data_IF_833653333389
#
_entry.id   IF_833653333389
#
_cell.length_a   1.000
_cell.length_b   1.000
_cell.length_c   1.000
_cell.angle_alpha   90.00
_cell.angle_beta   90.00
_cell.angle_gamma   90.00
#
_symmetry.space_group_name_H-M   'P 1'
#
loop_
_entity.id
_entity.type
_entity.pdbx_description
1 polymer ?
#
# COMPACT_ATOMS: atom_id res chain seq x y z
N UNK A 1 -5.21 27.51 26.72
CA UNK A 1 -4.07 28.25 26.65
C UNK A 1 -3.48 27.56 28.17
N UNK A 2 -3.19 26.20 28.39
CA UNK A 2 -3.14 25.53 29.77
C UNK A 2 -1.53 26.06 30.34
N UNK A 3 -1.83 26.57 31.34
CA UNK A 3 -0.20 26.71 32.37
C UNK A 3 0.27 25.41 32.13
N UNK A 4 1.95 25.59 31.48
CA UNK A 4 2.58 24.34 31.14
C UNK A 4 2.85 23.93 32.92
N UNK A 5 2.62 22.59 32.79
CA UNK A 5 3.17 21.91 34.24
C UNK A 5 4.07 21.80 34.44
N UNK A 6 5.27 22.69 35.08
CA UNK A 6 6.79 22.51 36.08
C UNK A 6 6.57 21.17 36.02
N UNK A 7 7.65 20.52 35.78
CA UNK A 7 8.18 19.16 35.92
C UNK A 7 8.74 19.50 37.60
N UNK A 8 8.05 18.94 38.48
CA UNK A 8 8.33 18.73 40.03
C UNK A 8 9.24 17.49 40.31
N UNK A 9 10.79 18.27 39.44
CA UNK A 9 11.86 17.65 39.77
C UNK A 9 11.70 17.65 41.78
N UNK A 10 12.01 16.59 42.43
CA UNK A 10 12.29 16.77 43.79
C UNK A 10 13.43 17.18 44.01
N UNK A 11 14.38 18.20 43.22
CA UNK A 11 15.85 18.15 43.49
C UNK A 11 15.40 19.29 44.80
N UNK A 12 16.57 19.57 45.48
CA UNK A 12 16.64 20.67 46.63
C UNK A 12 15.89 22.07 45.77
N UNK A 13 15.47 22.48 46.45
CA UNK A 13 14.66 23.99 45.83
C UNK A 13 16.03 25.32 45.42
N UNK A 14 16.71 24.66 45.66
CA UNK A 14 18.09 25.96 44.83
C UNK A 14 18.46 25.05 43.52
N UNK A 15 18.06 24.16 43.08
CA UNK A 15 18.73 23.53 42.12
C UNK A 15 17.60 23.47 40.63
N UNK A 16 15.81 23.22 40.99
CA UNK A 16 14.57 23.34 40.42
C UNK A 16 14.56 24.30 39.20
N UNK A 17 15.45 25.17 39.61
CA UNK A 17 15.06 26.55 38.25
C UNK A 17 16.09 26.50 37.11
N UNK A 18 17.49 25.58 37.42
CA UNK A 18 18.19 25.78 36.24
C UNK A 18 18.67 25.16 35.35
N UNK A 19 18.08 25.60 34.10
CA UNK A 19 18.41 24.93 32.58
C UNK A 19 20.29 25.01 32.61
N UNK A 20 20.36 23.31 32.38
CA UNK A 20 21.79 23.25 32.06
C UNK A 20 21.93 22.65 30.70
N UNK A 21 23.85 23.12 30.12
CA UNK A 21 23.99 22.63 28.63
C UNK A 21 24.34 21.07 28.58
N UNK A 22 24.34 20.76 28.02
CA UNK A 22 24.83 19.49 27.41
C UNK A 22 26.05 18.82 28.08
N UNK A 23 26.99 20.01 28.68
CA UNK A 23 28.10 19.28 29.77
C UNK A 23 27.93 19.46 30.72
N UNK A 24 26.51 19.56 31.26
CA UNK A 24 26.36 19.74 32.50
C UNK A 24 26.15 21.13 33.62
N UNK A 25 26.09 22.15 32.70
CA UNK A 25 26.81 23.44 33.55
C UNK A 25 25.08 23.95 32.89
N UNK A 26 24.77 25.02 34.26
CA UNK A 26 23.62 25.83 33.71
C UNK A 26 23.60 26.73 32.08
N UNK A 27 22.67 27.13 31.56
CA UNK A 27 22.75 27.69 30.44
C UNK A 27 22.96 29.33 30.34
N UNK A 28 22.92 29.99 31.85
CA UNK A 28 22.65 31.17 31.69
C UNK A 28 23.72 31.70 32.59
N UNK A 29 24.44 30.90 33.36
CA UNK A 29 25.30 31.94 34.38
C UNK A 29 27.33 30.93 33.58
N UNK A 30 28.03 31.91 34.02
CA UNK A 30 29.44 31.50 33.90
C UNK A 30 30.07 30.34 35.40
N UNK A 31 31.10 30.01 34.98
CA UNK A 31 30.97 28.59 35.95
C UNK A 31 30.74 29.19 37.09
N UNK A 32 30.11 29.66 38.11
CA UNK A 32 29.95 29.66 39.60
C UNK A 32 29.96 28.05 40.63
N UNK A 33 30.49 28.73 41.88
CA UNK A 33 30.60 27.49 42.78
C UNK A 33 29.66 26.55 42.77
N UNK A 34 28.47 26.64 42.47
CA UNK A 34 27.67 26.10 41.93
C UNK A 34 27.50 24.99 40.79
N UNK A 35 28.04 25.44 39.75
CA UNK A 35 28.56 24.34 38.96
C UNK A 35 29.57 23.62 39.48
N UNK A 36 30.23 24.54 39.72
CA UNK A 36 31.72 23.11 40.63
C UNK A 36 30.99 21.79 41.26
N UNK A 37 30.38 21.94 41.99
CA UNK A 37 29.31 21.51 42.88
C UNK A 37 28.76 20.26 42.69
N UNK A 38 27.89 21.26 41.05
CA UNK A 38 26.93 19.97 40.71
C UNK A 38 28.06 18.74 39.96
N UNK A 39 28.36 19.57 39.08
CA UNK A 39 29.88 18.41 38.42
C UNK A 39 30.44 17.37 39.07
N UNK A 40 30.78 17.81 40.25
CA UNK A 40 31.20 16.91 40.90
C UNK A 40 30.72 15.94 41.65
N UNK A 41 29.00 16.30 41.58
CA UNK A 41 27.94 15.19 42.36
C UNK A 41 28.14 14.13 41.16
N UNK A 42 27.93 14.86 40.23
CA UNK A 42 27.66 13.99 39.04
C UNK A 42 28.93 12.96 38.63
N UNK A 43 30.33 13.30 39.11
CA UNK A 43 31.65 12.78 38.89
C UNK A 43 31.37 11.59 40.14
N UNK A 44 30.86 11.85 41.55
CA UNK A 44 30.68 10.68 42.09
C UNK A 44 30.07 9.93 41.97
N UNK A 45 28.84 10.44 41.50
CA UNK A 45 27.52 8.86 41.44
C UNK A 45 27.92 8.44 39.96
N UNK A 46 28.88 8.62 39.06
CA UNK A 46 29.21 7.89 38.02
C UNK A 46 30.55 7.02 38.75
N UNK A 47 31.30 7.40 39.49
CA UNK A 47 32.07 6.45 40.15
C UNK A 47 31.42 5.62 41.33
N UNK A 48 30.48 5.88 42.01
CA UNK A 48 29.54 4.84 42.63
C UNK A 48 28.76 3.96 42.08
N UNK A 49 28.72 4.31 40.65
CA UNK A 49 28.08 4.25 39.80
C UNK A 49 28.94 2.31 39.29
N UNK A 50 30.04 2.90 38.96
CA UNK A 50 31.14 1.99 38.46
C UNK A 50 31.61 0.56 39.55
N UNK A 51 31.47 1.23 40.80
CA UNK A 51 31.77 0.24 42.27
C UNK A 51 30.69 -0.35 42.19
N UNK A 52 29.13 -0.39 42.13
CA UNK A 52 28.34 -0.94 42.17
C UNK A 52 27.74 -2.12 41.02
N UNK A 53 28.94 -2.24 39.83
CA UNK A 53 28.44 -2.40 38.70
C UNK A 53 28.05 -4.32 39.02
N UNK A 54 29.06 -4.92 39.97
CA UNK A 54 29.10 -6.54 39.90
C UNK A 54 28.04 -6.33 41.24
N UNK A 55 27.67 -5.59 42.08
CA UNK A 55 26.63 -5.79 43.05
C UNK A 55 25.21 -5.46 42.99
N UNK A 56 24.69 -6.60 43.14
CA UNK A 56 22.87 -6.32 42.14
C UNK A 56 22.08 -6.06 43.58
N UNK A 57 22.42 -5.94 44.45
CA UNK A 57 21.80 -5.76 45.94
C UNK A 57 22.26 -4.27 46.10
N UNK A 58 23.22 -3.75 46.38
CA UNK A 58 23.92 -2.44 46.26
C UNK A 58 23.46 -1.52 44.94
N UNK A 59 22.70 -2.66 44.06
CA UNK A 59 22.51 -2.32 42.55
C UNK A 59 20.63 -1.39 43.18
N UNK A 60 20.15 -2.36 43.43
CA UNK A 60 19.01 -2.16 44.26
C UNK A 60 18.46 -1.51 45.08
N UNK A 61 19.34 -1.04 46.25
CA UNK A 61 18.97 -0.19 46.68
C UNK A 61 19.49 1.22 46.11
N UNK A 62 20.27 1.65 45.31
CA UNK A 62 20.46 2.77 44.58
C UNK A 62 19.35 3.24 44.11
N UNK A 63 18.24 2.16 43.53
CA UNK A 63 17.26 2.43 42.75
C UNK A 63 16.42 2.94 43.52
N UNK A 64 16.80 3.03 44.84
CA UNK A 64 15.65 3.45 45.96
C UNK A 64 15.86 4.68 46.43
N UNK A 65 16.72 5.38 45.89
CA UNK A 65 17.10 6.49 46.18
C UNK A 65 16.14 8.03 45.27
N UNK A 66 16.04 8.83 46.04
CA UNK A 66 14.78 9.64 45.88
C UNK A 66 15.39 11.26 45.13
N UNK A 67 16.52 10.61 44.97
CA UNK A 67 17.81 12.07 43.83
C UNK A 67 17.12 11.56 42.75
N UNK A 68 16.84 12.41 42.12
CA UNK A 68 16.48 12.93 40.52
C UNK A 68 17.72 12.69 39.59
N UNK A 69 19.14 13.59 40.43
CA UNK A 69 20.15 13.85 39.51
C UNK A 69 21.25 12.10 39.36
N UNK A 70 20.63 11.77 40.58
CA UNK A 70 21.73 10.52 40.73
C UNK A 70 20.66 9.35 39.73
N UNK A 71 19.52 8.83 39.72
CA UNK A 71 18.86 8.30 38.59
C UNK A 71 19.05 9.14 37.37
N UNK A 72 19.08 10.34 36.58
CA UNK A 72 19.37 10.81 35.47
C UNK A 72 21.17 9.96 35.53
N UNK A 73 22.32 9.70 35.71
CA UNK A 73 23.12 9.40 35.74
C UNK A 73 23.15 7.86 35.73
N UNK A 74 22.44 7.10 36.51
CA UNK A 74 22.27 5.88 36.80
C UNK A 74 21.48 5.23 35.37
N UNK A 75 20.28 6.12 34.83
CA UNK A 75 19.80 5.65 33.54
C UNK A 75 20.50 5.64 32.46
N UNK A 76 21.62 7.11 32.46
CA UNK A 76 22.68 7.12 31.36
C UNK A 76 23.57 6.08 31.70
N UNK A 77 23.98 5.60 32.79
CA UNK A 77 25.33 3.94 32.71
C UNK A 77 24.59 3.60 32.52
N UNK A 78 23.63 2.83 33.05
CA UNK A 78 22.68 1.73 32.47
C UNK A 78 22.17 1.31 30.90
N UNK A 79 21.60 2.90 29.77
CA UNK A 79 21.73 3.18 28.49
C UNK A 79 23.31 2.41 27.87
N UNK A 80 24.49 3.12 28.53
CA UNK A 80 25.31 2.72 27.66
C UNK A 80 26.41 1.57 28.40
N UNK A 81 25.60 0.63 29.27
CA UNK A 81 26.20 -0.58 29.49
C UNK A 81 25.49 -1.20 28.68
N UNK A 82 23.82 -1.39 27.90
CA UNK A 82 23.51 -2.36 27.53
C UNK A 82 22.63 -2.94 28.16
N UNK A 83 22.26 -2.49 29.46
CA UNK A 83 21.07 -2.82 30.29
C UNK A 83 19.53 -1.97 30.61
N UNK A 84 19.11 -2.14 29.27
CA UNK A 84 17.99 -1.04 28.62
C UNK A 84 16.84 -2.23 29.37
N UNK A 85 17.25 -3.80 28.96
CA UNK A 85 15.71 -4.54 29.72
C UNK A 85 15.79 -4.21 31.43
N UNK A 86 16.76 -4.51 31.56
CA UNK A 86 16.73 -3.84 33.80
C UNK A 86 16.29 -2.94 33.35
N UNK A 87 16.69 -1.79 33.25
CA UNK A 87 16.28 -0.14 32.57
C UNK A 87 14.86 -0.20 32.94
N UNK A 88 13.78 -0.77 32.13
CA UNK A 88 12.75 -0.57 31.71
C UNK A 88 11.80 -1.48 32.07
N UNK A 89 12.50 -2.38 33.15
CA UNK A 89 11.94 -3.85 34.22
C UNK A 89 11.80 -3.11 35.18
N UNK A 90 12.91 -1.81 36.04
CA UNK A 90 12.28 -1.16 37.04
C UNK A 90 11.61 -0.41 37.44
N UNK A 91 10.43 -0.24 38.57
CA UNK A 91 9.61 0.92 38.45
C UNK A 91 10.21 2.10 39.04
N UNK A 92 10.82 3.23 38.82
CA UNK A 92 11.47 4.18 39.54
C UNK A 92 10.44 5.49 39.05
N UNK A 93 10.63 6.17 39.76
CA UNK A 93 9.34 7.46 39.40
C UNK A 93 9.92 8.91 38.63
N UNK A 94 11.50 8.50 37.76
CA UNK A 94 11.96 9.80 37.24
C UNK A 94 12.15 9.04 35.78
N UNK A 95 11.73 8.19 35.36
CA UNK A 95 12.52 7.20 34.39
C UNK A 95 11.57 7.80 33.14
N UNK A 96 10.59 8.12 33.49
CA UNK A 96 9.49 8.74 32.14
C UNK A 96 9.97 10.12 31.96
N UNK A 97 9.89 10.93 32.55
CA UNK A 97 10.63 12.38 32.70
C UNK A 97 12.02 12.46 31.84
N UNK A 98 12.63 11.32 32.63
CA UNK A 98 14.36 11.64 32.32
C UNK A 98 13.99 10.89 30.44
N UNK A 99 13.18 10.04 30.16
CA UNK A 99 13.05 9.41 28.50
C UNK A 99 12.54 10.79 27.58
N UNK A 100 11.34 11.32 28.37
CA UNK A 100 11.07 13.00 27.59
C UNK A 100 12.02 13.65 27.50
N UNK A 101 12.73 14.26 28.18
CA UNK A 101 14.03 15.04 28.77
C UNK A 101 14.91 14.97 27.31
N UNK A 102 15.67 16.43 27.58
CA UNK A 102 16.48 16.65 26.62
C UNK A 102 18.04 15.76 27.21
N UNK A 103 18.55 15.26 25.82
CA UNK A 103 19.42 14.29 26.53
C UNK A 103 20.62 15.23 27.03
N UNK A 104 21.55 14.63 27.84
CA UNK A 104 22.96 15.25 27.82
C UNK A 104 24.16 14.35 27.63
N UNK A 105 24.56 14.65 26.55
CA UNK A 105 25.25 14.10 25.38
C UNK A 105 26.67 13.18 26.08
N UNK A 106 26.24 11.69 25.80
CA UNK A 106 27.65 10.80 26.13
C UNK A 106 28.59 10.96 25.00
N UNK A 107 30.34 10.67 25.71
CA UNK A 107 31.17 11.18 24.72
C UNK A 107 30.71 9.97 23.57
N UNK A 108 31.16 10.91 22.45
CA UNK A 108 31.23 10.19 21.16
C UNK A 108 29.99 9.78 20.18
N UNK A 109 28.77 9.72 20.88
CA UNK A 109 27.75 9.61 19.80
C UNK A 109 26.63 11.23 19.79
N UNK A 110 26.11 10.97 18.86
CA UNK A 110 25.76 12.26 18.02
C UNK A 110 23.96 12.35 19.31
N UNK A 111 23.61 13.78 19.40
CA UNK A 111 22.25 14.22 19.65
C UNK A 111 21.66 13.41 19.46
N UNK A 112 21.36 13.43 18.07
CA UNK A 112 20.17 12.95 17.37
C UNK A 112 20.19 11.84 17.36
N UNK A 113 21.18 10.40 17.42
CA UNK A 113 20.96 9.22 17.44
C UNK A 113 20.49 8.69 19.37
N UNK A 114 21.06 9.84 20.43
CA UNK A 114 20.97 9.28 21.38
C UNK A 114 19.61 9.74 22.18
N UNK A 115 19.11 11.35 21.38
CA UNK A 115 17.60 11.07 21.91
C UNK A 115 16.79 10.36 21.06
N UNK A 116 16.85 10.15 19.56
CA UNK A 116 16.38 8.69 19.02
C UNK A 116 16.44 7.51 19.73
N UNK A 117 17.30 7.19 20.73
CA UNK A 117 17.34 6.14 20.67
C UNK A 117 16.83 6.49 22.23
N UNK A 118 16.72 7.46 23.00
CA UNK A 118 15.58 7.54 24.35
C UNK A 118 13.90 7.50 23.84
N UNK A 119 13.70 8.14 23.15
CA UNK A 119 12.18 8.00 22.12
C UNK A 119 11.89 6.50 22.02
N UNK A 120 13.10 5.59 21.72
CA UNK A 120 13.16 4.16 21.17
C UNK A 120 12.59 3.45 22.50
N UNK A 121 13.35 4.11 23.44
CA UNK A 121 12.88 3.36 24.95
C UNK A 121 11.74 3.78 25.96
N UNK A 122 11.29 5.10 25.70
CA UNK A 122 10.10 5.66 26.18
C UNK A 122 8.82 4.47 25.49
N UNK A 123 8.95 5.15 24.34
CA UNK A 123 7.46 3.64 23.60
C UNK A 123 7.66 2.40 24.56
N UNK A 124 8.53 1.63 24.20
CA UNK A 124 8.56 0.13 25.14
C UNK A 124 8.52 0.25 26.43
N UNK A 125 8.87 1.17 27.35
CA UNK A 125 8.38 1.53 28.52
C UNK A 125 6.86 1.65 28.90
N UNK A 126 6.45 2.43 27.95
CA UNK A 126 4.64 2.67 28.07
C UNK A 126 4.54 1.09 27.38
N UNK A 127 4.49 0.52 26.82
CA UNK A 127 4.31 -0.54 26.18
C UNK A 127 4.16 -1.69 27.59
N UNK A 128 5.18 -1.49 28.25
CA UNK A 128 5.51 -2.41 29.91
C UNK A 128 4.84 -1.75 30.90
N UNK A 129 4.54 -0.45 31.19
CA UNK A 129 3.00 -0.15 32.07
C UNK A 129 1.67 -0.26 31.64
N UNK A 130 1.51 -1.00 30.30
CA UNK A 130 0.28 -1.14 29.93
C UNK A 130 -0.54 0.48 28.74
N UNK A 131 0.39 1.27 28.91
CA UNK A 131 0.07 2.45 28.55
C UNK A 131 -0.24 2.26 26.74
N UNK A 132 -0.94 1.93 26.46
CA UNK A 132 -0.91 1.84 24.87
C UNK A 132 -1.19 3.11 24.29
N UNK A 133 -1.75 3.55 24.46
CA UNK A 133 -2.20 5.15 23.93
C UNK A 133 -0.92 5.95 23.48
N UNK A 134 -0.47 6.19 24.97
CA UNK A 134 0.62 6.85 25.04
C UNK A 134 2.03 6.38 24.34
N UNK A 135 2.17 4.60 23.76
CA UNK A 135 3.28 4.48 23.26
C UNK A 135 3.16 4.48 21.93
N UNK A 136 1.52 4.21 21.44
CA UNK A 136 1.02 4.28 20.13
C UNK A 136 1.87 5.88 19.55
N UNK A 137 1.20 6.62 20.47
CA UNK A 137 1.63 8.42 20.07
C UNK A 137 3.01 9.02 19.71
N UNK A 138 3.88 7.86 20.99
CA UNK A 138 4.96 8.43 20.84
C UNK A 138 5.90 7.93 19.47
N UNK A 139 5.40 6.29 19.45
CA UNK A 139 5.56 5.99 17.59
C UNK A 139 4.82 7.07 16.69
N UNK A 140 4.07 7.02 16.56
CA UNK A 140 3.75 8.09 15.45
C UNK A 140 4.42 9.73 15.22
N UNK A 141 4.67 10.15 16.04
CA UNK A 141 5.45 11.49 16.38
C UNK A 141 7.10 10.79 15.70
N UNK A 142 7.65 9.72 16.50
CA UNK A 142 8.88 9.23 15.75
C UNK A 142 8.75 8.75 14.02
N UNK A 143 8.02 7.97 13.88
CA UNK A 143 7.13 8.24 12.57
C UNK A 143 6.99 9.45 11.29
N UNK A 144 6.70 10.72 11.89
CA UNK A 144 6.82 11.50 11.24
C UNK A 144 7.97 12.83 11.83
N UNK A 145 8.51 12.86 12.49
CA UNK A 145 9.60 13.29 12.70
C UNK A 145 10.85 13.67 11.33
N UNK A 146 11.42 14.82 10.95
CA UNK A 146 12.19 15.24 10.67
C UNK A 146 13.33 14.93 11.17
N UNK A 147 12.80 15.42 12.29
CA UNK A 147 14.57 15.87 13.51
C UNK A 147 15.51 14.45 13.06
N UNK A 148 15.21 13.21 13.23
CA UNK A 148 16.22 12.42 12.68
C UNK A 148 16.36 11.44 11.44
N UNK A 149 17.39 11.20 10.67
CA UNK A 149 17.75 10.45 9.63
C UNK A 149 17.12 9.00 9.59
N UNK A 150 15.59 9.03 9.23
CA UNK A 150 15.36 8.01 9.64
C UNK A 150 15.01 7.40 7.59
N UNK A 151 15.17 6.37 7.48
CA UNK A 151 14.72 5.69 6.07
C UNK A 151 13.15 5.58 6.24
N UNK A 152 12.19 5.57 4.82
CA UNK A 152 11.15 4.93 4.70
C UNK A 152 10.89 3.57 5.68
N UNK A 153 11.75 2.66 5.58
CA UNK A 153 11.09 1.51 6.05
C UNK A 153 11.08 1.39 7.52
N UNK A 154 11.96 2.38 8.25
CA UNK A 154 11.92 2.42 9.73
C UNK A 154 10.94 3.45 10.06
N UNK A 155 10.07 4.23 9.11
CA UNK A 155 9.14 4.70 9.33
C UNK A 155 7.46 3.85 9.46
N UNK A 156 8.03 3.21 8.53
CA UNK A 156 6.96 1.84 7.99
C UNK A 156 6.78 0.89 8.88
N UNK A 157 7.92 0.45 9.91
CA UNK A 157 7.91 0.04 11.23
C UNK A 157 7.25 0.56 12.25
N UNK A 158 7.66 2.06 12.45
CA UNK A 158 7.29 2.84 13.66
C UNK A 158 5.59 2.71 13.50
N UNK A 159 5.09 3.11 12.66
CA UNK A 159 3.47 2.95 12.13
C UNK A 159 3.41 2.05 12.52
N UNK A 160 3.56 1.05 12.21
CA UNK A 160 3.13 -0.62 11.95
C UNK A 160 3.08 -0.97 13.65
N UNK A 161 4.23 -0.84 14.64
CA UNK A 161 4.08 -0.72 16.11
C UNK A 161 2.69 0.24 16.39
N UNK A 162 3.10 1.36 15.62
CA UNK A 162 1.67 2.23 16.48
C UNK A 162 0.63 2.02 16.25
N UNK A 163 0.12 1.38 15.33
CA UNK A 163 -1.60 0.97 14.79
C UNK A 163 -1.61 -0.48 15.87
N UNK A 164 -0.33 -0.78 15.64
CA UNK A 164 -0.83 -2.07 16.73
C UNK A 164 -0.92 -2.33 18.37
N UNK A 165 0.06 -1.08 18.93
CA UNK A 165 0.03 -0.38 20.35
C UNK A 165 -1.68 0.28 20.45
N UNK A 166 -1.95 0.82 19.34
CA UNK A 166 -3.75 1.72 19.32
C UNK A 166 -4.73 0.01 19.31
N UNK A 167 -4.28 -0.29 18.83
CA UNK A 167 -5.69 -1.32 18.70
C UNK A 167 -5.61 -1.93 19.88
N UNK A 168 -4.42 -2.13 20.71
CA UNK A 168 -4.18 -3.12 21.88
C UNK A 168 -4.63 -2.20 23.17
N UNK A 169 -5.34 -0.58 23.11
CA UNK A 169 -5.66 -0.19 24.21
C UNK A 169 -7.36 -0.62 24.20
N UNK A 170 -7.69 -1.01 25.62
CA UNK A 170 -8.97 -1.22 25.86
C UNK A 170 -9.73 -0.42 25.47
N UNK A 171 -11.42 -0.45 24.62
CA UNK A 171 -12.13 0.56 24.74
C UNK A 171 -13.02 1.16 25.73
N UNK A 172 -12.39 2.22 25.95
CA UNK A 172 -13.18 3.16 27.10
C UNK A 172 -13.93 4.33 25.79
N UNK A 173 -14.95 4.43 25.89
CA UNK A 173 -15.58 4.87 25.19
C UNK A 173 -15.29 6.51 24.75
N UNK A 174 -14.28 6.54 24.31
CA UNK A 174 -13.73 7.86 23.75
C UNK A 174 -13.80 7.74 21.81
N UNK A 175 -14.56 8.74 21.64
CA UNK A 175 -14.59 8.68 20.23
C UNK A 175 -13.02 8.87 19.64
N UNK A 176 -12.47 9.83 19.99
CA UNK A 176 -11.30 10.00 19.77
C UNK A 176 -9.65 8.94 19.29
N UNK A 177 -9.99 8.11 20.17
CA UNK A 177 -9.21 7.17 20.33
C UNK A 177 -9.63 6.68 18.27
N UNK A 178 -10.90 5.72 18.24
CA UNK A 178 -11.44 5.26 16.67
C UNK A 178 -10.88 6.20 16.26
N UNK A 179 -10.87 7.31 15.95
CA UNK A 179 -10.17 8.74 14.80
C UNK A 179 -8.61 8.18 14.67
N UNK A 180 -7.94 8.43 15.61
CA UNK A 180 -6.46 8.07 15.87
C UNK A 180 -5.89 6.83 15.14
N UNK A 181 -6.53 5.65 15.53
CA UNK A 181 -6.73 4.19 15.11
C UNK A 181 -6.79 4.03 13.51
N UNK A 182 -7.54 4.98 13.29
CA UNK A 182 -7.93 4.82 11.90
C UNK A 182 -6.88 5.82 10.97
N UNK A 183 -6.63 6.94 11.29
CA UNK A 183 -5.40 7.75 10.87
C UNK A 183 -4.44 7.12 10.74
N UNK A 184 -3.80 6.10 11.66
CA UNK A 184 -2.32 5.49 11.85
C UNK A 184 -2.26 4.52 10.99
N UNK A 185 -3.55 3.50 10.43
CA UNK A 185 -4.00 2.93 10.00
C UNK A 185 -3.87 3.42 8.18
N UNK A 186 -4.22 4.19 7.71
CA UNK A 186 -4.10 4.98 6.55
C UNK A 186 -3.08 5.56 6.49
N UNK A 187 -2.50 6.30 7.15
CA UNK A 187 -0.62 6.67 6.95
C UNK A 187 0.15 5.34 6.95
N UNK A 188 -0.46 4.28 7.30
CA UNK A 188 0.77 3.14 7.13
C UNK A 188 0.21 2.52 5.58
N UNK A 189 -0.98 2.62 5.13
CA UNK A 189 -0.84 1.99 4.05
C UNK A 189 -0.20 2.93 2.70
N UNK A 190 -0.28 4.26 3.16
CA UNK A 190 0.02 5.60 2.21
C UNK A 190 1.95 5.51 2.35
N UNK A 191 2.39 5.01 3.14
CA UNK A 191 3.75 4.54 3.22
C UNK A 191 4.22 3.52 2.47
N UNK A 192 3.25 2.47 3.05
CA UNK A 192 3.31 1.12 2.21
C UNK A 192 3.55 1.70 0.71
N UNK A 193 2.16 2.31 0.20
CA UNK A 193 2.15 2.64 -1.43
C UNK A 193 3.68 3.57 -1.50
N UNK A 194 4.09 4.68 -1.03
CA UNK A 194 5.28 5.09 -0.76
C UNK A 194 6.36 3.88 -1.46
N UNK A 195 6.37 3.24 -0.31
CA UNK A 195 7.21 2.06 -0.70
C UNK A 195 7.88 1.14 -2.03
N UNK A 196 6.28 1.06 -2.39
CA UNK A 196 6.31 0.23 -3.73
C UNK A 196 6.42 1.40 -4.94
N UNK A 197 6.54 2.33 -4.78
CA UNK A 197 6.71 3.49 -5.93
C UNK A 197 7.72 3.61 -5.63
N UNK A 198 8.85 3.86 -4.49
CA UNK A 198 10.51 4.19 -4.55
C UNK A 198 10.66 2.42 -5.40
N UNK A 199 10.57 1.51 -4.98
CA UNK A 199 10.85 -0.12 -5.48
C UNK A 199 10.60 0.09 -7.02
N UNK A 200 9.59 1.08 -7.59
CA UNK A 200 9.04 0.89 -8.81
C UNK A 200 9.91 2.29 -10.10
N UNK A 201 10.86 2.99 -9.22
CA UNK A 201 11.63 4.06 -9.78
C UNK A 201 11.98 3.26 -10.60
N UNK A 202 12.76 3.74 -12.01
CA UNK A 202 13.95 3.34 -13.18
C UNK A 202 15.06 3.14 -11.93
N UNK A 203 16.06 2.07 -12.54
CA UNK A 203 17.75 2.10 -11.93
C UNK A 203 18.16 3.37 -12.37
N UNK A 204 18.81 3.77 -12.00
CA UNK A 204 19.47 5.36 -12.16
C UNK A 204 20.48 5.00 -13.37
N UNK A 205 21.15 3.65 -13.11
CA UNK A 205 22.20 2.96 -14.10
C UNK A 205 21.75 3.19 -15.71
N UNK A 206 20.57 2.78 -15.76
CA UNK A 206 19.60 2.49 -17.08
C UNK A 206 18.86 3.87 -17.55
N UNK A 207 19.75 5.12 -16.50
CA UNK A 207 19.11 6.07 -17.65
C UNK A 207 20.15 6.60 -18.36
N UNK A 208 19.88 7.49 -19.53
CA UNK A 208 21.08 7.61 -20.46
C UNK A 208 21.57 9.25 -20.46
N UNK A 209 20.42 9.96 -19.63
CA UNK A 209 20.44 11.36 -19.45
C UNK A 209 20.88 11.84 -17.87
N UNK A 210 22.22 12.55 -17.87
CA UNK A 210 22.39 12.81 -16.79
C UNK A 210 21.45 13.54 -15.65
N UNK A 211 20.78 14.66 -16.37
CA UNK A 211 19.43 15.40 -15.62
C UNK A 211 18.53 14.53 -15.08
N UNK A 212 17.83 13.52 -15.91
CA UNK A 212 16.95 12.63 -15.47
C UNK A 212 17.48 11.22 -14.68
N UNK A 213 18.58 11.31 -14.62
CA UNK A 213 19.69 10.35 -13.02
C UNK A 213 19.60 11.13 -11.98
N UNK A 214 19.97 12.47 -12.12
CA UNK A 214 19.57 13.12 -11.25
C UNK A 214 18.41 13.70 -10.58
N UNK A 215 17.42 13.85 -11.46
CA UNK A 215 15.79 14.09 -11.02
C UNK A 215 15.61 12.52 -10.23
N UNK A 216 15.88 11.44 -10.69
CA UNK A 216 15.32 10.36 -10.23
C UNK A 216 16.18 10.09 -8.54
N UNK A 217 17.57 10.36 -8.59
CA UNK A 217 17.83 10.21 -7.50
C UNK A 217 17.54 11.06 -6.32
N UNK A 218 17.26 12.00 -6.80
CA UNK A 218 16.73 13.07 -5.83
C UNK A 218 15.16 12.79 -5.38
N UNK A 219 14.56 12.43 -6.30
CA UNK A 219 13.44 11.99 -6.01
C UNK A 219 13.17 10.43 -5.13
N UNK A 220 14.29 10.17 -5.39
CA UNK A 220 13.91 8.37 -4.52
C UNK A 220 14.37 8.62 -3.52
N UNK A 221 15.56 9.84 -3.43
CA UNK A 221 16.34 10.39 -1.59
C UNK A 221 14.74 10.81 -0.92
N UNK A 222 14.16 11.72 -1.43
CA UNK A 222 13.43 12.21 -0.95
C UNK A 222 12.08 11.54 -0.50
N UNK A 223 11.51 10.57 -1.58
CA UNK A 223 10.68 9.72 -0.89
C UNK A 223 11.15 8.60 0.06
N UNK A 224 12.69 8.51 0.32
CA UNK A 224 13.19 7.22 1.38
C UNK A 224 13.07 8.14 2.68
N UNK A 225 13.56 9.36 3.07
CA UNK A 225 13.92 9.86 4.13
C UNK A 225 12.48 10.63 4.86
N UNK A 226 11.26 10.98 3.53
CA UNK A 226 10.14 11.61 4.66
C UNK A 226 8.45 10.62 4.12
N UNK A 227 7.70 11.13 4.61
CA UNK A 227 6.41 10.59 4.43
C UNK A 227 5.77 11.54 3.74
N UNK A 228 5.19 10.93 2.41
CA UNK A 228 4.26 11.97 1.60
C UNK A 228 2.74 11.41 1.75
N UNK A 229 2.20 12.59 1.14
CA UNK A 229 0.73 12.38 0.89
C UNK A 229 0.43 11.76 -0.21
N UNK A 230 -0.78 11.17 -0.29
CA UNK A 230 -1.02 9.95 -1.58
C UNK A 230 -1.49 10.94 -2.69
N UNK A 231 -1.35 12.47 -2.77
CA UNK A 231 -2.11 13.26 -3.83
C UNK A 231 -0.53 13.49 -4.31
N UNK A 232 0.18 13.70 -3.40
CA UNK A 232 1.78 14.20 -3.72
C UNK A 232 2.30 12.95 -4.30
N UNK A 233 2.34 11.83 -3.90
CA UNK A 233 2.89 10.46 -4.59
C UNK A 233 2.26 10.16 -5.72
N UNK A 234 0.94 10.74 -5.92
CA UNK A 234 0.24 10.80 -7.47
C UNK A 234 0.99 11.45 -8.42
N UNK A 235 0.92 12.70 -8.08
CA UNK A 235 1.54 14.25 -9.24
C UNK A 235 2.95 13.98 -9.05
N UNK A 236 3.61 14.21 -8.36
CA UNK A 236 5.06 14.62 -8.29
C UNK A 236 5.86 13.51 -8.76
N UNK A 237 5.30 12.47 -8.33
CA UNK A 237 5.95 10.80 -8.91
C UNK A 237 5.50 10.16 -9.83
N UNK A 238 4.20 9.20 -9.69
CA UNK A 238 3.71 8.31 -10.26
C UNK A 238 3.04 8.95 -11.91
N UNK A 239 2.74 9.86 -11.88
CA UNK A 239 2.35 10.61 -13.04
C UNK A 239 3.81 11.16 -13.89
N UNK A 240 4.64 11.82 -13.47
CA UNK A 240 5.86 12.14 -13.96
C UNK A 240 6.87 11.32 -14.49
N UNK A 241 6.81 10.05 -13.82
CA UNK A 241 7.66 9.04 -13.90
C UNK A 241 6.90 7.91 -14.54
N UNK A 242 5.64 8.19 -14.83
CA UNK A 242 4.67 7.19 -15.66
C UNK A 242 4.50 5.86 -15.46
N UNK A 243 4.40 5.65 -13.81
CA UNK A 243 4.42 4.40 -13.41
C UNK A 243 2.78 4.05 -13.07
N UNK A 244 2.62 3.54 -14.55
CA UNK A 244 0.78 3.43 -14.23
C UNK A 244 0.27 2.24 -13.82
N UNK A 245 1.05 1.19 -13.14
CA UNK A 245 0.49 0.33 -11.77
C UNK A 245 0.50 0.91 -10.76
N UNK A 246 1.43 2.04 -10.33
CA UNK A 246 1.34 2.56 -9.01
C UNK A 246 -0.08 3.77 -9.42
N UNK A 247 0.15 4.04 -10.43
CA UNK A 247 -0.92 5.19 -10.42
C UNK A 247 -2.35 4.41 -10.20
N UNK A 248 -2.94 3.23 -10.73
CA UNK A 248 -3.83 2.22 -10.24
C UNK A 248 -3.78 2.25 -8.89
N UNK A 249 -2.50 1.52 -8.39
CA UNK A 249 -2.53 1.30 -6.89
C UNK A 249 -3.11 2.84 -5.45
N UNK A 250 -1.94 3.52 -6.20
CA UNK A 250 -2.30 4.93 -5.54
C UNK A 250 -4.47 5.58 -5.43
N UNK A 251 -4.87 5.29 -6.80
CA UNK A 251 -6.50 5.52 -7.04
C UNK A 251 -7.46 4.29 -5.93
N UNK A 252 -6.83 2.82 -5.98
CA UNK A 252 -6.96 1.98 -5.15
C UNK A 252 -7.45 2.47 -3.80
N UNK A 253 -6.04 2.68 -3.41
CA UNK A 253 -5.35 2.94 -1.75
C UNK A 253 -6.55 4.49 -1.27
N UNK A 254 -6.15 5.80 -2.14
CA UNK A 254 -7.27 7.02 -1.99
C UNK A 254 -8.89 6.48 -2.03
N UNK A 255 -9.13 5.29 -2.45
CA UNK A 255 -10.64 5.01 -3.03
C UNK A 255 -11.34 5.95 -4.16
N UNK A 256 -10.45 7.05 -4.80
CA UNK A 256 -11.07 7.88 -5.79
C UNK A 256 -11.61 7.08 -6.90
N UNK A 257 -12.82 7.56 -7.46
CA UNK A 257 -13.71 6.77 -8.48
C UNK A 257 -13.43 7.82 -10.12
N UNK A 258 -12.96 7.75 -10.77
CA UNK A 258 -12.63 7.89 -11.81
C UNK A 258 -12.54 7.38 -13.20
N UNK A 259 -13.59 7.15 -13.82
CA UNK A 259 -13.96 5.64 -14.57
C UNK A 259 -12.69 6.11 -16.21
N UNK A 260 -12.83 7.44 -16.29
CA UNK A 260 -12.27 7.83 -17.44
C UNK A 260 -10.65 7.73 -17.35
N UNK A 261 -10.52 8.07 -16.03
CA UNK A 261 -8.38 7.88 -15.42
C UNK A 261 -8.76 6.39 -15.43
N UNK A 262 -9.08 5.55 -15.19
CA UNK A 262 -8.86 4.09 -14.97
C UNK A 262 -8.98 3.86 -16.25
N UNK A 263 -9.68 4.00 -16.88
CA UNK A 263 -9.85 3.40 -18.62
C UNK A 263 -8.61 3.87 -19.45
N UNK A 264 -8.08 5.36 -18.92
CA UNK A 264 -6.58 5.93 -19.74
C UNK A 264 -5.61 5.15 -19.36
N UNK A 265 -5.59 4.34 -18.19
CA UNK A 265 -4.46 3.99 -17.50
C UNK A 265 -4.30 2.36 -17.85
N UNK A 266 -5.44 1.82 -17.83
CA UNK A 266 -5.37 0.24 -18.47
C UNK A 266 -5.20 0.16 -19.92
N UNK A 267 -5.66 1.28 -20.43
CA UNK A 267 -5.53 1.13 -21.96
C UNK A 267 -3.53 1.40 -22.68
N UNK A 268 -3.36 2.73 -21.62
CA UNK A 268 -1.74 2.84 -21.68
C UNK A 268 -0.68 1.55 -21.10
N UNK A 269 -1.31 1.33 -19.69
CA UNK A 269 -0.83 -0.51 -19.70
C UNK A 269 -0.56 -1.30 -20.51
N UNK A 270 -2.03 -1.75 -21.27
CA UNK A 270 -2.04 -2.82 -22.25
C UNK A 270 -1.10 -2.70 -23.62
N UNK A 271 -1.04 -1.28 -23.57
CA UNK A 271 -0.52 -0.56 -24.72
C UNK A 271 1.09 -0.82 -24.79
N UNK A 272 1.28 -0.03 -23.79
CA UNK A 272 2.75 -0.55 -23.33
C UNK A 272 3.48 -1.67 -23.47
N UNK A 273 2.65 -2.92 -22.52
CA UNK A 273 2.80 -4.55 -22.90
C UNK A 273 3.02 -4.83 -24.17
N UNK A 274 1.70 -4.61 -25.09
CA UNK A 274 1.55 -4.82 -26.01
C UNK A 274 3.04 -4.63 -27.36
N UNK A 275 3.32 -3.17 -27.32
CA UNK A 275 4.46 -3.17 -27.86
C UNK A 275 5.95 -3.28 -27.40
N UNK A 276 6.23 -3.63 -26.19
CA UNK A 276 6.89 -4.04 -25.38
C UNK A 276 7.17 -5.44 -25.96
N UNK A 277 6.22 -6.17 -26.29
CA UNK A 277 6.52 -8.15 -26.37
C UNK A 277 6.49 -8.17 -28.07
N UNK A 278 7.14 -8.88 -28.14
CA UNK A 278 7.33 -9.58 -29.83
C UNK A 278 6.16 -9.74 -30.41
N UNK A 279 5.28 -10.06 -31.03
CA UNK A 279 3.74 -9.67 -32.01
C UNK A 279 3.15 -11.45 -31.58
N UNK A 280 4.05 -12.21 -31.83
CA UNK A 280 3.56 -13.50 -31.84
C UNK A 280 3.30 -13.74 -30.25
N UNK A 281 3.66 -13.08 -29.31
CA UNK A 281 3.85 -13.82 -27.78
C UNK A 281 3.02 -12.02 -26.73
N UNK A 282 2.58 -10.78 -28.02
CA UNK A 282 2.01 -10.01 -26.96
C UNK A 282 0.95 -10.27 -26.53
N UNK A 283 -0.52 -10.90 -27.16
CA UNK A 283 -1.48 -11.07 -26.41
C UNK A 283 -1.07 -12.03 -24.64
N UNK A 284 0.10 -12.67 -24.79
CA UNK A 284 0.32 -13.62 -23.58
C UNK A 284 0.76 -12.80 -22.17
N UNK A 285 1.80 -11.92 -22.88
CA UNK A 285 2.04 -11.12 -22.29
C UNK A 285 0.97 -10.15 -21.48
N UNK A 286 0.05 -9.57 -22.33
CA UNK A 286 -1.26 -8.74 -21.58
C UNK A 286 -1.95 -9.21 -20.95
N UNK A 287 -2.04 -10.67 -21.09
CA UNK A 287 -2.96 -11.69 -20.47
C UNK A 287 -2.10 -11.52 -19.30
N UNK A 288 -1.06 -12.04 -19.06
CA UNK A 288 -0.50 -12.27 -17.58
C UNK A 288 0.11 -10.78 -16.82
N UNK A 289 0.15 -9.38 -17.63
CA UNK A 289 0.10 -8.01 -17.05
C UNK A 289 -1.16 -8.56 -16.22
N UNK A 290 -2.36 -8.02 -17.29
CA UNK A 290 -3.74 -8.14 -16.40
C UNK A 290 -4.37 -8.91 -15.81
N UNK A 291 -3.47 -10.20 -15.45
CA UNK A 291 -4.08 -10.93 -14.19
C UNK A 291 -3.17 -10.87 -12.91
N UNK A 292 -1.90 -10.07 -13.11
CA UNK A 292 -0.92 -9.84 -12.12
C UNK A 292 -1.54 -8.37 -11.57
N UNK A 293 -1.97 -7.66 -12.38
CA UNK A 293 -2.28 -6.42 -11.66
C UNK A 293 -3.66 -6.41 -10.78
N UNK A 294 -4.41 -7.08 -11.71
CA UNK A 294 -5.63 -7.55 -11.34
C UNK A 294 -5.82 -8.69 -9.71
N UNK A 295 -4.89 -9.17 -9.83
CA UNK A 295 -4.33 -10.32 -8.35
C UNK A 295 -4.09 -9.03 -7.65
N UNK A 296 -3.21 -8.64 -7.87
CA UNK A 296 -2.47 -7.55 -6.64
C UNK A 296 -3.41 -6.65 -6.28
N UNK A 297 -4.11 -5.71 -7.02
CA UNK A 297 -5.48 -5.21 -6.61
C UNK A 297 -6.44 -5.97 -5.67
N UNK A 298 -6.21 -7.15 -5.69
CA UNK A 298 -7.21 -7.76 -4.89
C UNK A 298 -8.58 -7.52 -5.69
N UNK A 299 -8.60 -7.39 -7.15
CA UNK A 299 -9.96 -7.43 -7.83
C UNK A 299 -10.81 -5.81 -7.51
N UNK A 300 -10.20 -5.05 -7.00
CA UNK A 300 -10.79 -3.92 -6.73
C UNK A 300 -11.60 -2.99 -8.10
N UNK A 301 -12.46 -2.73 -7.50
CA UNK A 301 -14.24 -2.14 -7.89
C UNK A 301 -13.71 -1.14 -8.44
N UNK A 302 -12.22 -0.09 -8.20
CA UNK A 302 -12.16 1.07 -8.02
C UNK A 302 -11.12 1.10 -9.45
N UNK A 303 -9.42 0.76 -9.12
CA UNK A 303 -8.60 0.43 -9.97
C UNK A 303 -9.01 -0.82 -10.93
N UNK A 304 -9.33 -1.71 -10.91
CA UNK A 304 -10.11 -3.12 -11.73
C UNK A 304 -11.16 -3.43 -12.14
N UNK A 305 -11.94 -2.07 -12.36
CA UNK A 305 -13.67 -2.25 -12.63
C UNK A 305 -14.01 -3.07 -13.28
N UNK A 306 -14.75 -4.43 -13.92
CA UNK A 306 -14.61 -5.18 -14.64
C UNK A 306 -15.09 -4.96 -16.16
N UNK A 307 -16.27 -3.92 -15.79
CA UNK A 307 -16.71 -3.47 -16.91
C UNK A 307 -15.58 -2.43 -17.66
N UNK A 308 -14.62 -2.18 -17.00
CA UNK A 308 -13.30 -1.32 -17.96
C UNK A 308 -12.59 -2.21 -18.30
N UNK A 309 -11.77 -3.06 -17.69
CA UNK A 309 -10.81 -3.85 -18.15
C UNK A 309 -11.57 -4.79 -18.89
N UNK A 310 -12.74 -5.58 -19.07
CA UNK A 310 -13.10 -6.30 -19.91
C UNK A 310 -13.76 -6.14 -21.41
N UNK A 311 -14.03 -4.52 -20.98
CA UNK A 311 -14.40 -3.89 -22.53
C UNK A 311 -13.52 -3.82 -23.20
N UNK A 312 -11.88 -3.31 -22.43
CA UNK A 312 -10.67 -3.07 -23.22
C UNK A 312 -10.19 -4.49 -23.90
N UNK A 313 -10.18 -5.52 -23.15
CA UNK A 313 -9.54 -6.45 -23.27
C UNK A 313 -10.66 -7.24 -24.69
N UNK A 314 -11.93 -6.80 -24.62
CA UNK A 314 -12.92 -6.91 -25.81
C UNK A 314 -12.37 -6.66 -27.14
N UNK A 315 -12.18 -5.35 -26.80
CA UNK A 315 -11.86 -4.54 -27.95
C UNK A 315 -10.27 -4.55 -28.53
N UNK A 316 -9.74 -4.80 -27.01
CA UNK A 316 -8.20 -5.40 -27.94
C UNK A 316 -8.15 -6.50 -28.58
N UNK A 317 -9.10 -7.43 -28.53
CA UNK A 317 -8.82 -9.11 -28.83
C UNK A 317 -9.55 -9.09 -30.01
N UNK A 318 -10.69 -8.10 -30.31
CA UNK A 318 -11.55 -7.90 -31.87
C UNK A 318 -10.88 -7.20 -32.72
N UNK A 319 -9.85 -6.09 -32.18
CA UNK A 319 -8.91 -5.56 -33.58
C UNK A 319 -8.14 -6.71 -33.46
N UNK A 320 -7.48 -7.43 -32.99
CA UNK A 320 -6.30 -8.45 -33.82
C UNK A 320 -7.20 -9.71 -34.43
N UNK A 321 -8.96 -10.05 -34.03
CA UNK A 321 -9.94 -10.82 -35.21
C UNK A 321 -9.76 -10.05 -36.29
N UNK A 322 -10.02 -8.59 -36.50
CA UNK A 322 -10.05 -8.09 -37.60
C UNK A 322 -9.01 -8.59 -38.28
N UNK A 323 -7.95 -7.85 -37.82
CA UNK A 323 -6.67 -8.13 -38.54
C UNK A 323 -6.37 -9.04 -39.40
N UNK A 324 -6.82 -10.12 -38.64
CA UNK A 324 -6.31 -11.42 -38.97
C UNK A 324 -7.13 -12.05 -40.12
N UNK A 325 -8.34 -12.06 -39.62
CA UNK A 325 -9.64 -12.90 -40.33
C UNK A 325 -9.90 -12.23 -41.35
N UNK A 326 -10.44 -10.36 -41.01
CA UNK A 326 -10.58 -9.72 -42.55
C UNK A 326 -9.96 -8.89 -43.28
N UNK A 327 -8.41 -9.07 -42.69
CA UNK A 327 -7.17 -8.54 -43.22
C UNK A 327 -7.70 -7.07 -43.18
N UNK A 328 -8.52 -6.41 -42.96
CA UNK A 328 -9.39 -4.94 -42.38
C UNK A 328 -8.03 -3.84 -41.20
N UNK A 329 -7.91 -2.78 -41.68
CA UNK A 329 -7.52 -2.15 -40.30
C UNK A 329 -8.25 -1.35 -39.49
N UNK A 330 -8.08 -1.71 -37.78
CA UNK A 330 -9.03 -1.39 -36.96
C UNK A 330 -9.85 -0.58 -37.55
N UNK A 331 -10.90 0.15 -36.97
CA UNK A 331 -11.13 1.31 -37.31
C UNK A 331 -10.43 2.35 -35.91
N UNK A 332 -10.07 3.29 -36.69
CA UNK A 332 -9.04 4.04 -35.34
C UNK A 332 -9.83 4.33 -34.22
N UNK A 333 -8.88 3.57 -33.30
CA UNK A 333 -9.47 3.56 -31.94
C UNK A 333 -8.63 4.50 -31.50
N UNK A 334 -9.13 5.36 -30.28
CA UNK A 334 -7.70 5.96 -29.42
C UNK A 334 -6.44 5.26 -28.89
N UNK A 335 -6.57 3.93 -29.28
CA UNK A 335 -5.72 2.76 -28.98
C UNK A 335 -4.16 3.00 -29.82
N UNK A 336 -3.65 3.40 -29.39
CA UNK A 336 -2.22 3.50 -29.99
C UNK A 336 -1.29 2.29 -30.06
N UNK A 337 -2.36 0.92 -30.52
CA UNK A 337 -1.55 -0.19 -30.78
C UNK A 337 -0.84 -0.11 -32.30
N UNK A 338 0.53 -0.82 -31.82
CA UNK A 338 1.66 -1.17 -33.11
C UNK A 338 0.65 -2.07 -33.69
N UNK A 339 0.98 -2.00 -35.13
CA UNK A 339 0.20 -2.90 -35.90
C UNK A 339 0.36 -3.99 -35.87
N UNK A 340 -1.18 -4.97 -35.78
CA UNK A 340 -1.28 -6.35 -35.40
C UNK A 340 -0.29 -7.13 -36.76
N UNK A 341 0.21 -8.02 -36.18
CA UNK A 341 1.16 -8.77 -37.71
C UNK A 341 -0.06 -9.61 -38.11
N UNK A 342 -0.22 -10.25 -39.29
CA UNK A 342 -1.75 -10.87 -40.20
C UNK A 342 -0.88 -12.53 -39.48
N UNK A 343 -1.75 -13.22 -38.96
CA UNK A 343 -1.45 -14.92 -38.37
C UNK A 343 -1.59 -15.24 -37.20
N UNK A 344 -2.27 -14.37 -36.40
CA UNK A 344 -2.59 -15.19 -34.60
C UNK A 344 -3.97 -14.25 -34.38
N UNK A 345 -5.28 -14.67 -34.92
CA UNK A 345 -5.92 -14.09 -34.14
C UNK A 345 -6.56 -14.61 -33.16
N UNK A 346 -7.04 -14.01 -31.97
CA UNK A 346 -7.02 -14.51 -30.54
C UNK A 346 -8.54 -15.36 -30.48
N UNK A 347 -7.85 -16.78 -30.00
CA UNK A 347 -9.25 -17.41 -29.41
C UNK A 347 -10.64 -16.68 -29.21
N UNK A 348 -11.86 -16.73 -29.45
CA UNK A 348 -12.75 -16.75 -29.21
C UNK A 348 -13.29 -17.35 -27.53
N UNK A 349 -13.57 -16.40 -26.49
CA UNK A 349 -13.80 -16.25 -25.13
C UNK A 349 -12.03 -16.19 -24.40
N UNK A 350 -11.27 -15.28 -25.27
CA UNK A 350 -10.16 -14.98 -24.34
C UNK A 350 -9.94 -13.99 -23.53
N UNK A 351 -10.82 -13.05 -23.73
CA UNK A 351 -10.84 -11.91 -22.87
C UNK A 351 -11.51 -11.81 -21.76
N UNK A 352 -13.01 -13.11 -21.12
CA UNK A 352 -13.45 -13.54 -20.32
C UNK A 352 -12.84 -14.48 -19.75
N UNK A 353 -11.99 -14.86 -20.05
CA UNK A 353 -11.17 -16.42 -19.97
C UNK A 353 -10.08 -15.79 -18.54
N UNK A 354 -9.35 -14.82 -19.67
CA UNK A 354 -8.13 -14.23 -18.99
C UNK A 354 -8.55 -13.72 -17.37
N UNK A 355 -9.78 -12.51 -17.02
CA UNK A 355 -10.21 -12.18 -16.14
C UNK A 355 -10.77 -13.16 -14.94
N UNK A 356 -11.06 -14.73 -15.43
CA UNK A 356 -11.55 -15.81 -14.96
C UNK A 356 -10.79 -16.47 -14.54
N UNK A 357 -9.42 -16.14 -14.73
CA UNK A 357 -8.23 -16.77 -14.29
C UNK A 357 -7.83 -16.13 -13.12
N UNK A 358 -7.55 -14.53 -13.54
CA UNK A 358 -7.29 -13.40 -12.14
C UNK A 358 -8.10 -13.34 -11.15
N UNK A 359 -9.77 -14.41 -11.29
CA UNK A 359 -11.10 -14.62 -10.22
C UNK A 359 -11.78 -13.87 -9.92
N UNK A 360 -11.75 -12.62 -11.17
CA UNK A 360 -13.29 -11.87 -11.35
C UNK A 360 -14.41 -12.98 -11.56
N UNK A 361 -15.35 -11.72 -10.50
CA UNK A 361 -16.73 -12.81 -10.55
C UNK A 361 -17.24 -13.62 -12.27
N UNK A 362 -17.87 -14.39 -12.14
CA UNK A 362 -18.84 -14.68 -13.58
C UNK A 362 -19.97 -14.21 -13.82
N UNK A 363 -20.50 -13.45 -12.83
CA UNK A 363 -21.83 -12.48 -13.18
C UNK A 363 -21.21 -11.24 -13.31
N UNK A 364 -20.46 -10.76 -12.76
CA UNK A 364 -20.17 -9.15 -13.44
C UNK A 364 -19.39 -9.17 -14.84
N UNK A 365 -18.64 -10.48 -14.89
CA UNK A 365 -18.30 -10.28 -16.31
C UNK A 365 -19.30 -10.61 -17.88
N UNK A 366 -20.72 -11.50 -17.39
CA UNK A 366 -21.91 -12.16 -17.58
C UNK A 366 -22.35 -10.49 -18.40
N UNK A 367 -22.94 -9.98 -16.97
CA UNK A 367 -23.36 -8.68 -17.22
C UNK A 367 -22.54 -7.33 -18.01
N UNK A 368 -21.40 -7.37 -17.87
CA UNK A 368 -20.77 -6.59 -19.30
C UNK A 368 -20.76 -6.91 -21.02
N UNK A 369 -20.64 -8.31 -20.71
CA UNK A 369 -20.54 -8.83 -22.32
C UNK A 369 -22.69 -8.61 -22.62
N UNK A 370 -23.35 -8.70 -21.76
CA UNK A 370 -24.93 -8.28 -22.16
C UNK A 370 -24.58 -6.93 -22.41
N UNK A 371 -24.19 -6.36 -21.55
CA UNK A 371 -24.22 -4.35 -21.87
C UNK A 371 -23.71 -4.19 -23.32
N UNK A 372 -22.76 -4.69 -23.13
CA UNK A 372 -21.69 -4.52 -25.03
C UNK A 372 -22.94 -4.90 -25.64
N UNK A 373 -23.50 -6.14 -26.08
CA UNK A 373 -24.38 -6.54 -27.06
C UNK A 373 -25.80 -5.61 -27.26
N UNK A 374 -26.00 -4.92 -26.03
CA UNK A 374 -27.03 -4.76 -26.07
C UNK A 374 -27.33 -2.61 -26.57
N UNK A 375 -26.26 -2.28 -25.63
CA UNK A 375 -26.60 -0.46 -25.66
C UNK A 375 -24.79 -0.25 -26.32
N UNK A 376 -24.10 -0.68 -26.04
CA UNK A 376 -22.91 -0.45 -26.41
C UNK A 376 -22.42 0.65 -27.70
N UNK A 377 -21.70 0.96 -28.38
CA UNK A 377 -21.35 1.89 -29.79
C UNK A 377 -20.60 0.81 -30.81
N UNK A 378 -20.43 1.38 -31.93
CA UNK A 378 -19.35 0.45 -32.65
C UNK A 378 -17.85 0.23 -31.78
N UNK A 379 -17.38 -1.01 -32.16
CA UNK A 379 -17.94 -2.01 -33.02
C UNK A 379 -18.86 -2.99 -32.40
N UNK A 380 -19.50 -2.53 -31.33
CA UNK A 380 -20.30 -3.55 -30.79
C UNK A 380 -21.87 -3.65 -31.23
N UNK A 381 -22.33 -2.33 -32.17
CA UNK A 381 -23.33 -2.66 -32.83
C UNK A 381 -23.72 -3.13 -34.31
N UNK A 382 -22.49 -3.29 -34.67
CA UNK A 382 -22.09 -3.60 -35.82
C UNK A 382 -22.02 -5.48 -36.06
N UNK A 383 -22.94 -5.58 -37.46
CA UNK A 383 -22.70 -7.77 -37.27
C UNK A 383 -21.57 -8.37 -37.04
N UNK A 384 -20.48 -7.85 -37.33
CA UNK A 384 -19.14 -8.06 -37.25
C UNK A 384 -18.95 -8.38 -35.27
N UNK A 385 -19.46 -7.30 -35.02
CA UNK A 385 -19.01 -7.16 -33.51
C UNK A 385 -19.92 -7.71 -32.43
N UNK A 386 -21.18 -7.81 -33.31
CA UNK A 386 -21.88 -8.83 -32.34
C UNK A 386 -21.74 -10.44 -32.52
N UNK A 387 -21.66 -10.92 -33.97
CA UNK A 387 -20.91 -12.21 -34.44
C UNK A 387 -19.86 -12.45 -33.87
N UNK A 388 -18.58 -11.46 -32.92
CA UNK A 388 -17.49 -11.77 -32.32
C UNK A 388 -18.10 -11.95 -30.76
N UNK A 389 -18.71 -11.15 -30.44
CA UNK A 389 -19.36 -11.37 -28.50
C UNK A 389 -20.07 -12.38 -28.42
N UNK A 390 -20.62 -12.57 -29.36
CA UNK A 390 -21.36 -14.27 -28.74
C UNK A 390 -20.84 -15.32 -28.54
N UNK A 391 -20.08 -15.94 -29.17
CA UNK A 391 -18.92 -16.91 -28.88
C UNK A 391 -18.16 -16.47 -27.14
N UNK A 392 -17.83 -15.44 -27.02
CA UNK A 392 -17.42 -15.11 -25.65
C UNK A 392 -18.31 -15.14 -24.63
N UNK A 393 -19.20 -14.53 -24.81
CA UNK A 393 -20.50 -15.20 -23.97
C UNK A 393 -21.10 -16.33 -23.68
N UNK A 394 -20.99 -17.04 -24.65
CA UNK A 394 -21.57 -18.76 -24.82
C UNK A 394 -20.31 -19.32 -23.80
N UNK A 395 -18.94 -19.23 -24.33
CA UNK A 395 -17.60 -19.80 -23.23
C UNK A 395 -17.59 -19.13 -22.02
N UNK A 396 -17.93 -17.92 -21.52
CA UNK A 396 -18.44 -17.62 -20.47
C UNK A 396 -19.13 -18.76 -19.28
N UNK A 397 -19.94 -18.14 -20.29
CA UNK A 397 -21.47 -19.34 -19.62
C UNK A 397 -21.24 -20.66 -19.46
N UNK A 398 -20.39 -21.39 -20.08
CA UNK A 398 -20.04 -22.72 -20.17
C UNK A 398 -18.90 -23.05 -19.35
N UNK A 399 -18.41 -22.15 -18.98
CA UNK A 399 -17.34 -21.88 -17.90
C UNK A 399 -18.00 -21.96 -16.60
N UNK A 400 -18.43 -20.95 -16.47
CA UNK A 400 -19.66 -20.39 -15.03
C UNK A 400 -20.51 -21.96 -14.94
N UNK A 401 -21.06 -22.27 -15.97
CA UNK A 401 -21.99 -23.33 -15.61
C UNK A 401 -21.25 -24.72 -15.11
N UNK A 402 -19.93 -24.47 -16.05
CA UNK A 402 -19.07 -26.50 -15.32
C UNK A 402 -18.61 -25.70 -13.53
N UNK A 403 -18.23 -24.29 -13.25
CA UNK A 403 -17.80 -24.34 -11.87
C UNK A 403 -19.49 -24.33 -11.09
N UNK A 404 -20.62 -23.94 -11.15
CA UNK A 404 -21.65 -24.39 -10.62
C UNK A 404 -22.22 -25.81 -10.63
N UNK A 405 -21.37 -26.50 -11.77
CA UNK A 405 -21.78 -27.94 -11.10
C UNK A 405 -20.67 -28.49 -10.57
N UNK A 406 -19.80 -28.20 -10.53
CA UNK A 406 -18.92 -28.60 -9.56
C UNK A 406 -18.69 -28.23 -7.74
N UNK A 407 -19.64 -26.93 -7.88
CA UNK A 407 -19.33 -26.24 -6.52
C UNK A 407 -20.78 -25.79 -6.21
N UNK A 408 -21.38 -26.08 -5.00
CA UNK A 408 -23.14 -25.75 -5.09
C UNK A 408 -22.96 -23.91 -4.25
N UNK A 409 -21.71 -23.67 -3.89
CA UNK A 409 -21.75 -22.18 -3.23
C UNK A 409 -21.50 -21.24 -4.66
N UNK A 410 -21.25 -21.42 -5.67
CA UNK A 410 -21.46 -21.18 -7.03
C UNK A 410 -22.25 -20.42 -7.47
N UNK A 411 -23.43 -19.24 -7.07
CA UNK A 411 -24.32 -18.36 -7.55
C UNK A 411 -24.39 -18.77 -9.30
N UNK A 412 -25.70 -19.51 -9.57
CA UNK A 412 -25.69 -19.36 -11.12
C UNK A 412 -27.23 -18.60 -11.48
N UNK A 413 -27.45 -17.81 -11.94
CA UNK A 413 -28.86 -17.14 -12.29
C UNK A 413 -29.43 -17.86 -13.49
N UNK A 414 -30.08 -19.48 -13.28
CA UNK A 414 -30.05 -19.49 -14.59
C UNK A 414 -30.96 -19.35 -15.68
N UNK A 415 -32.58 -18.71 -14.80
CA UNK A 415 -33.05 -18.19 -16.01
C UNK A 415 -32.90 -16.65 -16.65
N UNK A 416 -31.92 -15.82 -16.08
CA UNK A 416 -31.41 -15.11 -16.53
C UNK A 416 -30.45 -15.16 -17.68
N UNK A 417 -29.24 -16.04 -17.31
CA UNK A 417 -28.85 -16.72 -18.67
C UNK A 417 -29.46 -17.88 -19.91
N UNK A 418 -30.46 -18.19 -19.23
CA UNK A 418 -31.13 -18.66 -20.59
C UNK A 418 -31.74 -18.13 -21.48
N UNK A 419 -32.68 -16.34 -20.98
CA UNK A 419 -32.97 -16.01 -21.82
C UNK A 419 -31.97 -14.88 -22.14
N UNK A 420 -30.76 -14.35 -21.83
CA UNK A 420 -29.60 -14.30 -22.88
C UNK A 420 -28.60 -15.02 -23.76
N UNK A 421 -28.97 -16.16 -23.14
CA UNK A 421 -28.74 -17.28 -24.52
C UNK A 421 -30.00 -17.52 -25.77
N UNK A 422 -30.93 -17.51 -25.38
CA UNK A 422 -31.98 -17.23 -26.42
C UNK A 422 -32.24 -16.07 -27.20
N UNK A 423 -31.74 -15.04 -26.30
CA UNK A 423 -31.76 -13.81 -27.24
C UNK A 423 -30.46 -13.74 -28.47
N UNK A 424 -29.64 -14.50 -27.86
CA UNK A 424 -28.51 -14.30 -28.85
C UNK A 424 -28.49 -15.06 -29.93
N UNK A 425 -29.17 -16.50 -29.68
CA UNK A 425 -29.96 -17.21 -30.84
C UNK A 425 -30.60 -16.66 -31.65
N UNK A 426 -31.38 -15.78 -31.07
CA UNK A 426 -32.83 -15.07 -32.16
C UNK A 426 -32.00 -14.05 -32.74
N UNK A 427 -30.63 -13.34 -32.44
CA UNK A 427 -29.58 -12.18 -32.72
C UNK A 427 -29.20 -12.66 -33.93
N UNK A 428 -28.39 -14.22 -33.82
CA UNK A 428 -27.91 -15.04 -34.66
C UNK A 428 -28.48 -15.39 -35.95
N UNK A 429 -29.68 -15.80 -35.65
CA UNK A 429 -30.25 -16.36 -36.22
C UNK A 429 -31.06 -15.53 -37.57
N UNK A 430 -31.31 -14.41 -36.96
CA UNK A 430 -32.36 -12.67 -38.04
C UNK A 430 -30.87 -12.41 -38.74
N UNK A 431 -30.39 -12.45 -38.51
CA UNK A 431 -28.93 -11.91 -39.46
C UNK A 431 -28.98 -13.30 -40.20
N UNK A 432 -29.28 -14.00 -40.46
CA UNK A 432 -29.00 -15.40 -41.55
C UNK A 432 -29.26 -14.83 -42.69
N UNK A 433 -29.43 -14.02 -43.01
CA UNK A 433 -29.97 -13.39 -44.46
C UNK A 433 -29.42 -13.79 -45.58
N UNK A 434 -28.01 -13.81 -46.02
CA UNK A 434 -27.50 -13.79 -46.89
C UNK A 434 -26.13 -14.93 -47.37
N UNK A 435 -25.96 -15.82 -46.39
CA UNK A 435 -25.15 -17.08 -46.54
C UNK A 435 -24.95 -17.88 -46.03
N UNK A 436 -25.14 -19.44 -46.11
CA UNK A 436 -24.92 -20.63 -45.25
C UNK A 436 -23.72 -20.48 -45.15
N UNK A 437 -23.56 -20.39 -43.42
CA UNK A 437 -22.31 -20.41 -42.74
C UNK A 437 -21.62 -21.13 -42.11
N UNK A 438 -21.30 -22.48 -42.82
CA UNK A 438 -21.28 -23.20 -41.90
C UNK A 438 -20.77 -23.15 -40.12
N UNK A 439 -19.86 -22.57 -39.77
CA UNK A 439 -19.51 -21.75 -38.59
C UNK A 439 -20.36 -21.23 -37.60
N UNK A 440 -21.32 -20.72 -38.06
CA UNK A 440 -21.98 -19.82 -38.18
C UNK A 440 -23.75 -20.67 -37.06
N UNK A 441 -23.91 -21.61 -38.13
CA UNK A 441 -24.41 -23.06 -37.71
C UNK A 441 -23.70 -23.82 -36.29
N UNK A 442 -22.75 -24.42 -36.81
CA UNK A 442 -21.92 -24.57 -35.35
C UNK A 442 -21.83 -23.56 -34.58
N UNK A 443 -21.67 -22.51 -34.28
CA UNK A 443 -21.86 -21.69 -33.25
C UNK A 443 -23.50 -21.83 -32.44
N UNK A 444 -24.64 -21.73 -33.49
CA UNK A 444 -26.29 -21.70 -32.71
C UNK A 444 -26.17 -23.07 -32.19
N UNK A 445 -25.69 -24.00 -33.00
CA UNK A 445 -26.09 -25.35 -32.19
C UNK A 445 -25.26 -25.50 -30.44
N UNK A 446 -24.08 -25.00 -30.44
CA UNK A 446 -23.34 -25.18 -29.51
C UNK A 446 -23.96 -24.16 -28.28
N UNK A 447 -24.39 -22.87 -28.61
CA UNK A 447 -25.40 -22.08 -27.72
C UNK A 447 -26.71 -22.67 -27.33
N UNK A 448 -27.33 -23.51 -28.31
CA UNK A 448 -28.51 -24.12 -27.94
C UNK A 448 -28.44 -25.39 -27.22
N UNK A 449 -27.34 -26.37 -27.00
CA UNK A 449 -26.57 -26.96 -26.46
C UNK A 449 -26.84 -26.60 -24.76
N UNK A 450 -25.74 -25.98 -25.04
CA UNK A 450 -25.82 -24.32 -23.54
C UNK A 450 -27.11 -24.59 -23.44
N UNK A 451 -28.04 -23.72 -23.86
CA UNK A 451 -29.61 -23.51 -23.22
C UNK A 451 -30.39 -24.82 -22.67
N UNK A 452 -30.05 -25.55 -23.38
CA UNK A 452 -30.67 -27.32 -22.80
C UNK A 452 -29.81 -27.77 -21.68
N UNK A 453 -28.53 -27.42 -21.86
CA UNK A 453 -28.19 -28.20 -20.25
C UNK A 453 -28.45 -27.18 -19.09
N UNK A 454 -28.21 -25.73 -19.19
CA UNK A 454 -28.87 -24.65 -18.52
C UNK A 454 -30.20 -25.44 -17.66
N UNK A 455 -31.04 -25.91 -18.51
CA UNK A 455 -32.79 -26.33 -18.32
C UNK A 455 -32.04 -27.65 -17.43
N UNK A 456 -31.80 -28.31 -17.88
CA UNK A 456 -31.67 -29.46 -17.21
C UNK A 456 -31.43 -29.91 -15.74
N UNK A 457 -30.36 -28.70 -15.29
CA UNK A 457 -29.89 -28.70 -14.42
C UNK A 457 -30.41 -27.87 -13.26
N UNK A 458 -30.65 -26.87 -13.69
CA UNK A 458 -31.93 -25.72 -12.90
C UNK A 458 -33.52 -25.89 -13.07
#
# INVERSE_FOLDING_TARGET
VAPGRASAHAVAPADAAVSFRADGCPADEPMSHRHAMYALRRRIYALVLRALRDDAEAMRQALASDDALFHEELYTYMIAHGKTSELLSTPTPFLEDFLQGTPVLLDGESLETYERRLRDLLWQWYVRQGEYLAAAQTLDALAHTDTYALHLYERIEYLALAVGNAKSVRQTAAYDLVGFATQLEEDLEVAQVQAKILSALPPVETLELDDTREHTRETAALLDRSLMDITTLYRHVAEPFGLLEEQLLILHTAQYHDASLVASLWEALVAREHNASAPAQAHRAVAALVTDVYVRLGGSHIACAVDIVLSLLERYAYDTYVVAQLGEQPAPSSLHWHAFTKGAGLPPGWAPRVLLEAGAPPDALFHVLQGLLSTAPAPWNTHTGVGYLLPDLADLVDAWLRRAEHDRHVRFPAHEVEQALNDAVLQLTTRRFTRTDDALDARIEHIQALVHRVRRRF
#
